data_IF_515136040628
#
_entry.id   IF_515136040628
#
_cell.length_a   1.000
_cell.length_b   1.000
_cell.length_c   1.000
_cell.angle_alpha   90.00
_cell.angle_beta   90.00
_cell.angle_gamma   90.00
#
_symmetry.space_group_name_H-M   'P 1'
#
loop_
_entity.id
_entity.type
_entity.pdbx_description
1 polymer ?
#
# COMPACT_ATOMS: atom_id res chain seq x y z
N UNK A 1 6.22 -13.54 -9.58
CA UNK A 1 6.50 -12.70 -8.65
C UNK A 1 7.57 -11.87 -8.38
N UNK A 2 7.19 -11.06 -7.56
CA UNK A 2 8.09 -9.64 -7.67
C UNK A 2 8.90 -10.08 -6.51
N UNK A 3 10.09 -9.51 -6.64
CA UNK A 3 11.37 -10.37 -5.95
C UNK A 3 11.44 -10.06 -4.62
N UNK A 4 10.34 -9.12 -4.03
CA UNK A 4 10.11 -8.37 -3.07
C UNK A 4 8.72 -8.81 -2.56
N UNK A 5 8.35 -9.25 -1.14
CA UNK A 5 7.07 -9.98 -0.67
C UNK A 5 6.64 -8.45 -0.21
N UNK A 6 5.22 -8.04 -0.34
CA UNK A 6 4.66 -7.11 0.06
C UNK A 6 4.59 -7.13 1.68
N UNK A 7 5.19 -6.21 2.59
CA UNK A 7 4.90 -6.65 4.18
C UNK A 7 3.35 -7.39 4.38
N UNK A 8 3.17 -7.76 5.18
CA UNK A 8 1.83 -8.50 5.88
C UNK A 8 1.01 -7.40 5.78
N UNK A 9 1.05 -6.51 6.87
CA UNK A 9 -0.09 -5.22 7.08
C UNK A 9 -0.20 -4.61 5.66
N UNK A 10 0.42 -4.80 4.68
CA UNK A 10 0.02 -4.05 3.57
C UNK A 10 -0.88 -5.45 2.88
N UNK A 11 -0.48 -6.17 2.33
CA UNK A 11 -1.20 -7.56 2.23
C UNK A 11 -2.73 -7.81 2.79
N UNK A 12 -2.80 -7.42 3.84
CA UNK A 12 -4.24 -7.60 4.73
C UNK A 12 -5.03 -6.57 4.22
N UNK A 13 -4.65 -5.19 4.01
CA UNK A 13 -5.02 -4.10 3.49
C UNK A 13 -5.54 -4.54 1.85
N UNK A 14 -4.47 -5.11 1.33
CA UNK A 14 -5.03 -5.01 -0.70
C UNK A 14 -6.33 -6.04 -0.22
N UNK A 15 -6.09 -7.06 0.74
CA UNK A 15 -7.57 -8.33 1.02
C UNK A 15 -8.51 -7.39 1.54
N UNK A 16 -8.35 -6.60 2.27
CA UNK A 16 -9.74 -5.47 2.71
C UNK A 16 -10.23 -4.64 1.92
N UNK A 17 -9.37 -3.61 0.55
CA UNK A 17 -9.41 -3.15 -0.57
C UNK A 17 -10.28 -4.09 -1.43
N UNK A 18 -9.87 -5.43 -1.32
CA UNK A 18 -10.88 -6.30 -2.51
C UNK A 18 -11.80 -6.35 -2.33
N UNK A 19 -12.38 -6.75 -0.94
CA UNK A 19 -13.46 -7.25 0.27
C UNK A 19 -14.45 -6.09 -0.03
N UNK A 20 -13.84 -4.85 -0.33
CA UNK A 20 -14.97 -3.56 -0.36
C UNK A 20 -14.94 -3.48 -1.69
N UNK A 21 -14.38 -4.01 -2.70
CA UNK A 21 -14.31 -3.37 -4.02
C UNK A 21 -13.90 -2.20 -4.53
N UNK A 22 -12.88 -1.55 -3.50
CA UNK A 22 -12.23 -0.48 -3.47
C UNK A 22 -10.76 -0.75 -4.30
N UNK A 23 -10.34 -1.55 -5.32
CA UNK A 23 -8.72 -2.14 -5.85
C UNK A 23 -8.89 -0.87 -6.78
N UNK A 24 -10.18 -0.93 -7.37
CA UNK A 24 -9.67 0.04 -8.64
C UNK A 24 -9.27 1.17 -8.55
N UNK A 25 -10.15 2.44 -7.40
CA UNK A 25 -9.30 3.37 -6.97
C UNK A 25 -8.12 3.18 -6.41
N UNK A 26 -7.95 2.41 -5.54
CA UNK A 26 -6.47 2.25 -4.80
C UNK A 26 -5.28 1.94 -6.52
N UNK A 27 -5.52 1.43 -6.98
CA UNK A 27 -4.88 0.98 -8.20
C UNK A 27 -4.01 2.57 -9.06
N UNK A 28 -5.49 2.99 -9.14
CA UNK A 28 -5.77 4.05 -10.17
C UNK A 28 -4.51 5.54 -9.15
N UNK A 29 -4.99 5.32 -7.93
CA UNK A 29 -4.19 6.30 -6.72
C UNK A 29 -2.64 5.99 -7.29
N UNK A 30 -2.28 4.26 -7.35
CA UNK A 30 -0.99 4.42 -7.25
C UNK A 30 -0.06 4.67 -8.80
N UNK A 31 -0.82 4.45 -9.72
CA UNK A 31 -0.31 4.34 -10.91
C UNK A 31 -0.31 5.81 -11.12
N UNK A 32 -1.54 6.83 -11.19
CA UNK A 32 -1.57 8.41 -11.70
C UNK A 32 -1.36 9.48 -10.75
N UNK A 33 -0.67 8.66 -9.51
CA UNK A 33 0.21 10.00 -8.82
C UNK A 33 1.44 9.43 -7.52
N UNK A 34 2.34 9.10 -8.52
CA UNK A 34 3.24 9.03 -7.23
C UNK A 34 4.47 9.58 -6.74
N UNK A 35 3.85 11.19 -6.88
CA UNK A 35 4.35 12.09 -6.07
C UNK A 35 3.45 11.98 -4.50
N UNK A 36 1.93 11.63 -4.82
CA UNK A 36 1.15 11.83 -3.73
C UNK A 36 1.38 10.37 -2.96
N UNK A 37 1.53 9.45 -3.67
CA UNK A 37 1.70 8.28 -2.77
C UNK A 37 3.34 8.46 -2.40
N UNK A 38 3.81 8.94 -2.42
CA UNK A 38 5.57 9.22 -1.58
C UNK A 38 5.07 10.09 -0.40
N UNK A 39 3.97 11.56 -0.59
CA UNK A 39 3.66 11.83 0.28
C UNK A 39 2.75 11.34 1.33
N UNK A 40 2.48 10.29 1.33
CA UNK A 40 1.08 9.82 1.89
C UNK A 40 2.35 8.22 2.44
N UNK A 41 3.57 8.24 1.76
CA UNK A 41 4.26 7.48 2.26
C UNK A 41 5.00 8.09 3.72
N UNK A 42 5.09 9.55 3.59
CA UNK A 42 5.78 10.48 3.89
C UNK A 42 4.88 10.51 5.09
N UNK A 43 3.66 10.63 5.36
CA UNK A 43 2.93 10.89 6.22
C UNK A 43 3.15 9.85 7.07
N UNK A 44 2.63 8.10 6.89
CA UNK A 44 2.78 7.22 7.45
C UNK A 44 4.24 7.35 9.05
N UNK A 45 5.41 7.90 8.37
CA UNK A 45 6.37 7.81 8.72
C UNK A 45 6.30 9.26 10.07
N UNK A 46 5.85 10.24 9.87
CA UNK A 46 5.43 10.89 10.84
C UNK A 46 4.60 10.46 11.79
N UNK A 47 3.11 9.49 11.47
CA UNK A 47 2.14 9.29 12.61
C UNK A 47 2.59 8.00 13.17
N UNK A 48 3.59 6.98 12.65
CA UNK A 48 4.51 5.78 12.62
C UNK A 48 4.95 5.82 14.65
N UNK A 49 5.20 6.72 15.31
CA UNK A 49 5.40 7.08 16.51
C UNK A 49 4.35 6.57 17.37
N UNK A 50 3.27 7.85 16.63
CA UNK A 50 1.67 7.88 17.72
C UNK A 50 1.29 6.54 17.47
N UNK A 51 1.28 5.74 16.37
CA UNK A 51 0.53 4.52 16.00
C UNK A 51 0.58 3.34 16.86
N UNK A 52 2.69 3.61 16.98
CA UNK A 52 3.08 2.86 17.90
C UNK A 52 2.71 2.68 19.58
N UNK A 53 2.27 3.79 19.74
CA UNK A 53 1.93 4.13 21.13
C UNK A 53 0.52 4.15 21.48
N UNK A 54 -0.43 3.85 20.25
CA UNK A 54 -1.81 3.54 20.32
C UNK A 54 -2.03 2.02 20.43
N UNK A 55 -0.80 1.36 19.87
CA UNK A 55 -1.13 -0.12 19.69
C UNK A 55 -1.61 -0.37 18.36
N UNK A 56 -1.54 0.48 17.12
CA UNK A 56 -1.68 0.47 16.14
C UNK A 56 -0.56 0.25 15.17
N UNK A 57 -0.26 -0.90 14.52
CA UNK A 57 0.77 -1.70 13.86
C UNK A 57 1.00 -1.38 12.54
N UNK A 58 1.55 -1.60 11.47
CA UNK A 58 1.46 -1.98 10.46
C UNK A 58 1.88 -0.13 9.35
N UNK A 59 1.66 0.64 10.29
CA UNK A 59 1.69 2.26 9.67
C UNK A 59 3.29 2.34 9.37
N UNK A 60 4.10 1.59 9.84
CA UNK A 60 5.84 1.83 9.60
C UNK A 60 5.70 1.25 8.18
N UNK A 61 5.55 0.13 7.75
CA UNK A 61 5.48 -0.83 6.90
C UNK A 61 4.86 -0.30 5.40
N UNK A 62 3.54 0.49 5.33
CA UNK A 62 3.13 1.29 4.70
C UNK A 62 3.67 2.55 4.70
N UNK A 63 4.54 2.73 4.74
CA UNK A 63 6.00 4.05 4.68
C UNK A 63 7.21 3.55 4.53
N UNK A 64 7.53 2.60 4.56
CA UNK A 64 8.28 1.87 4.04
C UNK A 64 7.86 1.28 2.43
N UNK A 65 6.75 1.13 1.56
CA UNK A 65 6.19 0.58 0.84
C UNK A 65 5.95 2.21 -0.19
N UNK A 66 5.42 3.02 0.07
CA UNK A 66 4.89 3.73 -0.14
C UNK A 66 5.77 4.99 -0.80
N UNK A 67 6.93 5.43 -0.30
CA UNK A 67 8.14 6.05 0.08
C UNK A 67 9.38 5.56 -0.86
N UNK A 68 9.20 3.78 -1.48
CA UNK A 68 10.21 3.27 -1.99
C UNK A 68 9.15 3.15 -3.71
N UNK A 69 9.75 3.97 -4.51
CA UNK A 69 9.26 3.79 -5.79
C UNK A 69 9.03 2.06 -6.46
N UNK A 70 9.74 0.99 -5.91
CA UNK A 70 9.83 -0.19 -6.10
C UNK A 70 8.75 -0.59 -5.77
N UNK A 71 8.91 -0.87 -4.48
CA UNK A 71 7.89 -1.62 -3.67
C UNK A 71 6.40 -0.73 -4.09
N UNK A 72 6.33 0.63 -4.57
CA UNK A 72 4.83 1.18 -4.67
C UNK A 72 4.40 0.75 -6.33
N UNK A 73 5.69 0.22 -7.27
CA UNK A 73 5.22 -0.51 -8.30
C UNK A 73 5.18 -1.73 -8.34
N UNK A 74 5.67 -3.02 -7.35
CA UNK A 74 4.80 -4.02 -6.36
C UNK A 74 3.40 -3.83 -6.23
N UNK A 75 3.77 -2.87 -5.67
CA UNK A 75 1.84 -2.65 -4.62
C UNK A 75 1.56 -2.48 -6.13
N UNK A 76 1.43 -1.78 -6.93
CA UNK A 76 0.75 -1.28 -8.47
C UNK A 76 0.45 -2.68 -8.88
N UNK A 77 0.86 -3.71 -9.14
CA UNK A 77 1.03 -5.47 -9.79
C UNK A 77 0.47 -5.57 -9.23
N UNK A 78 0.44 -5.76 -7.34
CA UNK A 78 -0.11 -6.72 -7.16
C UNK A 78 -1.47 -6.23 -7.22
N UNK A 79 -1.92 -5.09 -7.19
CA UNK A 79 -3.15 -4.40 -7.47
C UNK A 79 -4.39 -4.39 -8.48
N UNK A 80 -3.17 -4.96 -9.74
CA UNK A 80 -3.70 -5.00 -11.07
C UNK A 80 -4.04 -6.32 -11.36
N UNK A 81 -3.14 -7.35 -10.48
CA UNK A 81 -3.33 -8.82 -10.69
C UNK A 81 -4.45 -8.96 -9.95
N UNK A 82 -5.20 -8.26 -8.75
CA UNK A 82 -6.28 -8.28 -8.05
C UNK A 82 -7.88 -8.35 -8.43
N UNK A 83 -7.70 -6.81 -10.00
CA UNK A 83 -8.23 -6.65 -10.58
C UNK A 83 -8.59 -7.43 -11.55
N UNK A 84 -7.78 -8.27 -12.43
CA UNK A 84 -7.92 -9.01 -13.26
C UNK A 84 -8.40 -10.65 -12.58
N UNK A 85 -8.57 -10.72 -11.19
CA UNK A 85 -8.94 -12.09 -10.88
C UNK A 85 -10.72 -11.19 -10.39
N UNK A 86 -10.98 -10.40 -10.21
CA UNK A 86 -12.24 -9.64 -9.87
C UNK A 86 -13.06 -9.42 -11.58
N UNK A 87 -12.44 -9.42 -12.33
CA UNK A 87 -13.69 -9.68 -13.68
C UNK A 87 -14.08 -10.84 -13.96
#
# INVERSE_FOLDING_TARGET
MPEHPLPLAVQETVDTLRRHELVTPAALFLIGHRPLAFTAGQCCYLLAPAATLLGVSGIRAWGEVLSDPAQTACLADYMTEALRHAA
#
